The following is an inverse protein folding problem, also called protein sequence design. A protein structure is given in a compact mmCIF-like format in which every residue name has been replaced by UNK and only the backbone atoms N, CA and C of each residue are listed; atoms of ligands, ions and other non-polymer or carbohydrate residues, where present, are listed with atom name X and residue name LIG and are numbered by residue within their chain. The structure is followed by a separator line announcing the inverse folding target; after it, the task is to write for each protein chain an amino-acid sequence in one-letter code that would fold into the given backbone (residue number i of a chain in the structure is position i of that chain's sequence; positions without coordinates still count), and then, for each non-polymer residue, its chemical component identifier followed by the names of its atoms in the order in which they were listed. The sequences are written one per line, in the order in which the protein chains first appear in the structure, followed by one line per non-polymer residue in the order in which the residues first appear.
data_IF_145408622518
#
_entry.id   IF_145408622518
#
_cell.length_a   1.000
_cell.length_b   1.000
_cell.length_c   1.000
_cell.angle_alpha   90.00
_cell.angle_beta   90.00
_cell.angle_gamma   90.00
#
_symmetry.space_group_name_H-M   'P 1'
#
loop_
_entity.id
_entity.type
_entity.pdbx_description
1 polymer ?
#
# COMPACT_ATOMS: atom_id res chain seq x y z
N UNK A 1 11.32 1.94 3.64
CA UNK A 1 11.05 0.82 4.75
C UNK A 1 9.84 0.53 3.91
N UNK A 2 9.61 -0.51 3.81
CA UNK A 2 7.62 -1.03 3.33
C UNK A 2 6.79 -1.75 5.24
N UNK A 3 6.16 -1.26 5.61
CA UNK A 3 5.52 -1.76 6.74
C UNK A 3 3.86 -2.69 6.04
N UNK A 4 3.73 -4.03 6.53
CA UNK A 4 2.43 -4.56 6.50
C UNK A 4 1.92 -4.59 8.29
N UNK A 5 0.96 -4.19 8.32
CA UNK A 5 -0.32 -4.45 9.23
C UNK A 5 -0.35 -6.24 9.67
N UNK A 6 -0.76 -5.58 10.90
CA UNK A 6 -0.95 -7.18 11.38
C UNK A 6 -2.70 -7.58 10.98
N UNK A 7 -3.26 -6.58 11.00
CA UNK A 7 -4.58 -6.94 10.07
C UNK A 7 -4.59 -7.09 8.45
N UNK A 8 -5.18 -8.07 7.91
CA UNK A 8 -4.79 -7.95 6.18
C UNK A 8 -6.22 -6.77 5.48
N UNK A 9 -7.18 -7.36 6.11
CA UNK A 9 -8.74 -6.60 5.93
C UNK A 9 -8.63 -5.09 6.40
N UNK A 10 -7.63 -4.38 5.91
CA UNK A 10 -7.65 -3.14 5.83
C UNK A 10 -8.92 -2.27 4.87
N UNK A 11 -9.37 -3.09 4.45
CA UNK A 11 -11.00 -2.15 3.52
C UNK A 11 -11.83 -2.36 4.59
N UNK A 12 -12.30 -3.66 5.12
CA UNK A 12 -13.42 -3.72 5.86
C UNK A 12 -13.31 -3.10 7.02
N UNK A 13 -11.93 -3.12 7.75
CA UNK A 13 -11.52 -2.20 9.14
C UNK A 13 -11.65 -0.67 8.90
N UNK A 14 -11.42 -0.30 7.64
CA UNK A 14 -11.38 1.21 7.70
C UNK A 14 -13.04 1.59 7.68
N UNK A 15 -13.91 0.99 6.55
CA UNK A 15 -15.21 1.10 7.25
C UNK A 15 -15.74 0.95 8.40
N UNK A 16 -15.54 -0.23 9.21
CA UNK A 16 -15.59 -0.37 10.75
C UNK A 16 -15.40 1.24 11.24
N UNK A 17 -13.71 1.55 11.24
CA UNK A 17 -13.65 2.51 12.15
C UNK A 17 -14.24 3.49 11.69
N UNK A 18 -14.72 4.13 10.22
CA UNK A 18 -15.28 5.37 9.62
C UNK A 18 -16.75 4.94 10.58
N UNK A 19 -17.27 4.12 10.59
CA UNK A 19 -18.65 4.03 11.08
C UNK A 19 -18.81 4.31 12.83
N UNK A 20 -17.98 4.21 12.93
CA UNK A 20 -17.69 3.67 14.65
C UNK A 20 -17.77 5.02 15.68
N UNK A 21 -16.37 5.70 14.53
CA UNK A 21 -16.39 7.52 14.75
C UNK A 21 -17.99 8.27 14.32
N UNK A 22 -18.33 7.68 13.61
CA UNK A 22 -19.80 8.47 13.14
C UNK A 22 -20.96 7.64 14.28
N UNK A 23 -20.94 7.01 14.75
CA UNK A 23 -21.71 6.50 15.89
C UNK A 23 -21.36 6.74 17.16
N UNK A 24 -19.68 7.46 17.81
CA UNK A 24 -19.75 7.26 19.09
C UNK A 24 -18.98 6.01 19.75
N UNK A 25 -18.75 4.97 18.60
CA UNK A 25 -17.74 4.26 19.30
C UNK A 25 -16.47 4.17 19.79
N UNK A 26 -15.82 5.07 18.40
CA UNK A 26 -14.83 5.52 19.32
C UNK A 26 -14.82 6.84 19.05
N UNK A 27 -14.28 7.37 19.91
CA UNK A 27 -14.43 9.23 19.87
C UNK A 27 -13.66 9.78 19.15
N UNK A 28 -11.94 9.46 18.96
CA UNK A 28 -11.20 10.04 17.89
C UNK A 28 -10.63 9.28 17.47
N UNK A 29 -9.90 10.11 16.01
CA UNK A 29 -8.91 9.25 15.71
C UNK A 29 -7.69 8.87 16.14
N UNK A 30 -6.93 9.36 17.29
CA UNK A 30 -6.47 8.80 18.05
C UNK A 30 -6.88 7.27 18.78
N UNK A 31 -7.43 7.64 19.11
CA UNK A 31 -8.14 5.64 19.40
C UNK A 31 -7.98 4.98 18.60
N UNK A 32 -8.38 5.28 17.59
CA UNK A 32 -8.09 4.59 15.87
C UNK A 32 -6.42 3.99 15.90
N UNK A 33 -5.83 5.14 16.14
CA UNK A 33 -4.09 5.07 15.94
C UNK A 33 -3.65 3.88 17.15
N UNK A 34 -4.44 3.80 18.09
CA UNK A 34 -3.85 2.58 18.71
C UNK A 34 -4.09 1.27 18.59
N UNK A 35 -5.17 1.11 17.57
CA UNK A 35 -5.49 0.23 17.54
C UNK A 35 -4.52 -0.56 15.94
N UNK A 36 -3.81 0.55 15.52
CA UNK A 36 -3.21 -0.46 14.44
C UNK A 36 -1.94 -0.97 14.78
N UNK A 37 -1.69 -1.97 14.34
CA UNK A 37 -0.24 -2.55 15.07
C UNK A 37 0.38 -3.31 13.47
N UNK A 38 1.76 -3.23 13.63
CA UNK A 38 2.97 -3.84 12.57
C UNK A 38 2.65 -5.18 12.93
N UNK A 39 2.73 -5.88 11.92
CA UNK A 39 2.94 -7.31 11.67
C UNK A 39 4.47 -7.38 11.26
N UNK A 40 5.03 -7.19 10.16
CA UNK A 40 6.58 -7.00 9.98
C UNK A 40 6.31 -6.14 8.96
N UNK A 41 7.72 -5.38 9.17
CA UNK A 41 8.74 -4.41 8.35
C UNK A 41 10.10 -4.70 7.36
N UNK A 42 10.02 -4.24 6.60
CA UNK A 42 10.85 -4.55 5.07
C UNK A 42 12.27 -2.99 5.22
N UNK A 43 12.99 -3.41 5.17
CA UNK A 43 14.38 -2.28 5.22
C UNK A 43 14.88 -2.58 3.38
N UNK A 44 15.16 -1.52 2.64
CA UNK A 44 15.83 -1.76 1.76
C UNK A 44 16.96 -2.29 2.16
N UNK A 45 17.74 -3.47 0.59
CA UNK A 45 18.45 -4.09 0.62
C UNK A 45 19.28 -4.18 -0.50
N UNK A 46 18.64 -3.73 -1.56
CA UNK A 46 19.21 -3.23 -2.92
C UNK A 46 19.50 -2.18 -3.46
N UNK A 47 21.08 -2.09 -3.91
CA UNK A 47 21.60 -0.72 -3.96
C UNK A 47 20.89 0.44 -4.98
N UNK A 48 21.46 1.02 -5.06
CA UNK A 48 20.69 2.23 -6.17
C UNK A 48 20.76 1.37 -7.78
N UNK A 49 21.75 1.28 -7.80
CA UNK A 49 22.00 0.94 -9.05
C UNK A 49 21.44 -0.44 -9.49
N UNK A 50 21.43 -1.57 -8.69
CA UNK A 50 20.65 -2.71 -9.30
C UNK A 50 19.11 -2.03 -9.06
N UNK A 51 18.27 -1.24 -8.68
CA UNK A 51 16.98 -1.22 -8.24
C UNK A 51 16.71 -0.05 -9.55
N UNK A 52 18.10 1.13 -10.32
CA UNK A 52 18.05 1.75 -10.98
C UNK A 52 17.49 1.06 -12.24
N UNK A 53 18.57 0.06 -12.57
CA UNK A 53 18.49 -1.06 -13.66
C UNK A 53 16.86 -1.80 -13.46
N UNK A 54 17.10 -2.47 -12.61
CA UNK A 54 15.74 -3.17 -12.67
C UNK A 54 14.52 -2.15 -13.33
N UNK A 55 14.41 -1.29 -12.40
CA UNK A 55 12.73 -0.19 -13.23
C UNK A 55 13.40 0.17 -14.63
N UNK A 56 14.65 0.67 -15.07
CA UNK A 56 14.62 0.67 -16.19
C UNK A 56 14.43 -0.19 -17.24
N UNK A 57 14.65 -1.55 -16.44
CA UNK A 57 14.53 -2.72 -18.10
C UNK A 57 12.62 -2.64 -17.94
N UNK A 58 12.41 -3.01 -16.93
CA UNK A 58 10.86 -2.96 -16.45
C UNK A 58 10.33 -2.17 -17.36
N UNK A 59 10.35 -0.33 -16.94
CA UNK A 59 9.62 0.41 -18.17
C UNK A 59 9.67 0.25 -19.67
N UNK A 60 11.33 -0.28 -19.89
CA UNK A 60 11.33 -0.65 -21.43
C UNK A 60 10.63 -1.82 -21.94
N UNK A 61 10.29 -2.80 -20.92
CA UNK A 61 9.46 -3.96 -21.25
C UNK A 61 7.88 -3.68 -21.67
N UNK A 62 7.22 -2.23 -20.25
CA UNK A 62 5.93 -2.22 -20.48
C UNK A 62 5.75 -0.69 -21.46
N UNK A 63 6.84 -0.10 -21.92
CA UNK A 63 6.83 0.52 -23.14
C UNK A 63 6.71 0.12 -24.90
N UNK A 64 6.94 -1.18 -24.42
CA UNK A 64 6.42 -2.44 -25.85
C UNK A 64 5.18 -2.96 -25.27
N UNK A 65 4.66 -3.11 -24.67
CA UNK A 65 3.25 -3.42 -24.37
C UNK A 65 2.07 -2.46 -24.86
N UNK A 66 2.44 -0.99 -24.60
CA UNK A 66 1.84 -0.20 -25.15
C UNK A 66 1.43 -0.10 -26.80
N UNK A 67 0.60 0.47 -26.96
CA UNK A 67 0.17 1.15 -28.58
C UNK A 67 -0.54 -0.50 -29.25
N UNK A 68 -0.53 -1.59 -28.71
CA UNK A 68 -1.12 -2.80 -29.07
C UNK A 68 -2.41 -3.15 -30.26
N UNK A 69 -3.54 -2.05 -29.59
CA UNK A 69 -4.51 -2.26 -30.22
C UNK A 69 -4.91 -0.51 -30.69
N UNK A 70 -5.12 -0.64 -31.52
CA UNK A 70 -5.64 0.68 -32.43
C UNK A 70 -6.97 0.47 -32.46
N UNK A 71 -7.92 1.37 -32.03
CA UNK A 71 -9.68 2.03 -31.53
C UNK A 71 -9.91 2.74 -32.43
N UNK A 72 -10.79 1.93 -33.69
CA UNK A 72 -11.09 3.65 -34.50
C UNK A 72 -12.52 4.40 -33.80
#
# INVERSE_FOLDING_TARGET
PVSRPLVAETTALGAAYAAGLATGFWTTTDELRQNWNEDKRWHPTWNDDQRHNGYAGWKKAVDRTLGWVDID
#
